data_IF_769184599326
#
_entry.id   IF_769184599326
#
_cell.length_a   1.000
_cell.length_b   1.000
_cell.length_c   1.000
_cell.angle_alpha   90.00
_cell.angle_beta   90.00
_cell.angle_gamma   90.00
#
_symmetry.space_group_name_H-M   'P 1'
#
loop_
_entity.id
_entity.type
_entity.pdbx_description
1 polymer ?
#
# COMPACT_ATOMS: atom_id res chain seq x y z
N UNK A 1 -2.02 10.72 -10.22
CA UNK A 1 -1.23 9.79 -10.19
C UNK A 1 -1.32 9.78 -11.65
N UNK A 2 -0.64 9.37 -12.14
CA UNK A 2 -0.21 8.83 -13.45
C UNK A 2 0.41 7.06 -13.84
N UNK A 3 -0.14 6.41 -14.74
CA UNK A 3 0.31 5.39 -14.95
C UNK A 3 1.09 5.29 -16.22
N UNK A 4 1.76 4.17 -16.10
CA UNK A 4 3.22 3.39 -16.58
C UNK A 4 2.55 3.51 -18.46
N UNK A 5 3.38 3.72 -18.89
CA UNK A 5 3.12 3.83 -20.27
C UNK A 5 3.05 2.51 -21.26
N UNK A 6 3.49 1.47 -20.44
CA UNK A 6 3.72 0.75 -21.06
C UNK A 6 2.55 -0.31 -20.47
N UNK A 7 1.59 -0.23 -19.86
CA UNK A 7 0.53 -0.87 -19.16
C UNK A 7 -0.50 -0.75 -20.53
N UNK A 8 -0.86 -2.47 -20.12
CA UNK A 8 -1.97 -3.06 -20.86
C UNK A 8 -3.18 -2.08 -21.04
N UNK A 9 -4.19 -2.14 -21.83
CA UNK A 9 -5.64 -1.44 -21.15
C UNK A 9 -6.51 -1.60 -20.89
N UNK A 10 -6.35 -3.31 -20.94
CA UNK A 10 -7.19 -4.30 -19.87
C UNK A 10 -6.69 -4.30 -18.41
N UNK A 11 -5.74 -3.90 -18.41
CA UNK A 11 -5.28 -3.69 -16.74
C UNK A 11 -5.54 -2.32 -15.98
N UNK A 12 -4.73 -1.36 -16.85
CA UNK A 12 -5.60 -0.17 -16.98
C UNK A 12 -6.77 0.31 -16.22
N UNK A 13 -8.15 -0.56 -16.88
CA UNK A 13 -9.23 -0.61 -17.29
C UNK A 13 -9.50 -1.18 -15.46
N UNK A 14 -8.63 -1.99 -15.40
CA UNK A 14 -9.07 -2.72 -14.21
C UNK A 14 -8.67 -2.04 -12.83
N UNK A 15 -7.70 -0.92 -12.90
CA UNK A 15 -7.30 -0.24 -11.89
C UNK A 15 -8.02 0.83 -11.39
N UNK A 16 -8.78 1.47 -13.02
CA UNK A 16 -9.67 2.55 -13.52
C UNK A 16 -11.10 2.48 -12.50
N UNK A 17 -10.93 0.58 -12.67
CA UNK A 17 -12.30 0.21 -12.09
C UNK A 17 -12.27 -0.05 -9.90
N UNK A 18 -11.60 -0.13 -9.58
CA UNK A 18 -11.01 -0.71 -8.59
C UNK A 18 -10.78 0.61 -8.42
N UNK A 19 -10.51 1.63 -8.43
CA UNK A 19 -10.50 3.02 -7.91
C UNK A 19 -11.76 3.66 -7.94
N UNK A 20 -12.54 3.53 -8.60
CA UNK A 20 -13.98 3.80 -8.77
C UNK A 20 -15.05 3.12 -7.92
N UNK A 21 -14.79 1.78 -7.72
CA UNK A 21 -15.03 1.04 -6.50
C UNK A 21 -14.92 1.48 -5.36
N UNK A 22 -13.68 1.67 -5.04
CA UNK A 22 -12.75 2.00 -3.67
C UNK A 22 -13.56 3.42 -3.31
N UNK A 23 -13.74 4.61 -4.24
CA UNK A 23 -14.28 6.13 -4.11
C UNK A 23 -15.51 5.78 -3.90
N UNK A 24 -16.30 4.77 -4.32
CA UNK A 24 -17.47 5.41 -4.35
C UNK A 24 -18.25 3.99 -2.57
N UNK A 25 -17.35 3.08 -2.88
CA UNK A 25 -18.31 2.12 -1.73
C UNK A 25 -17.05 1.92 -0.53
N UNK A 26 -15.82 2.07 -0.45
CA UNK A 26 -14.61 2.46 0.64
C UNK A 26 -15.18 3.23 1.88
N UNK A 27 -14.78 2.89 3.25
CA UNK A 27 -15.20 4.46 3.72
C UNK A 27 -14.09 5.27 3.64
N UNK A 28 -14.63 6.02 5.10
CA UNK A 28 -13.65 7.69 4.65
C UNK A 28 -12.25 7.63 4.66
N UNK A 29 -11.67 6.77 5.51
CA UNK A 29 -9.83 6.04 5.02
C UNK A 29 -9.89 5.74 3.94
N UNK A 30 -10.10 5.06 3.26
CA UNK A 30 -10.02 4.56 1.81
C UNK A 30 -10.58 5.31 0.99
N UNK A 31 -11.19 5.90 0.96
CA UNK A 31 -11.70 7.40 0.13
C UNK A 31 -10.25 8.67 0.13
N UNK A 32 -10.22 8.75 1.69
CA UNK A 32 -8.84 9.89 1.99
C UNK A 32 -7.58 9.82 1.94
N UNK A 33 -7.08 8.30 1.54
CA UNK A 33 -6.07 7.65 1.18
C UNK A 33 -5.81 7.17 -0.26
N UNK A 34 -6.88 6.95 -1.35
CA UNK A 34 -7.03 7.17 -2.58
C UNK A 34 -7.43 8.36 -2.88
N UNK A 35 -8.30 9.40 -2.43
CA UNK A 35 -7.82 10.39 -3.21
C UNK A 35 -6.75 10.98 -3.15
N UNK A 36 -6.00 10.97 -2.07
CA UNK A 36 -4.36 11.49 -2.14
C UNK A 36 -3.61 11.15 -3.15
N UNK A 37 -4.22 9.50 -3.22
CA UNK A 37 -2.93 8.81 -4.55
C UNK A 37 -3.45 9.69 -5.81
N UNK A 38 -4.75 9.77 -6.50
CA UNK A 38 -5.32 9.99 -7.26
C UNK A 38 -4.87 11.91 -7.76
N UNK A 39 -5.05 12.52 -6.34
CA UNK A 39 -4.23 14.18 -6.71
C UNK A 39 -2.99 14.22 -6.74
N UNK A 40 -1.83 13.09 -6.43
CA UNK A 40 -0.39 12.85 -6.53
C UNK A 40 -0.06 12.63 -7.71
N UNK A 41 1.41 12.59 -8.20
CA UNK A 41 1.84 12.39 -9.62
C UNK A 41 2.49 11.04 -9.11
N UNK A 42 2.15 10.51 -7.97
CA UNK A 42 2.28 8.67 -8.07
C UNK A 42 2.63 7.75 -8.80
N UNK A 43 3.49 7.07 -9.62
CA UNK A 43 2.89 6.17 -10.67
C UNK A 43 2.52 4.77 -10.09
N UNK A 44 1.52 4.31 -11.03
CA UNK A 44 0.79 3.58 -10.92
C UNK A 44 1.38 2.45 -11.91
N UNK A 45 1.63 1.25 -11.99
CA UNK A 45 1.86 0.05 -12.79
C UNK A 45 1.54 -1.48 -12.43
N UNK A 46 1.21 -2.18 -13.61
CA UNK A 46 0.87 -3.58 -13.74
C UNK A 46 2.05 -4.19 -14.51
N UNK A 47 2.48 -5.27 -14.01
CA UNK A 47 3.73 -6.25 -14.47
C UNK A 47 3.41 -7.11 -13.66
N UNK A 48 4.06 -8.40 -14.12
CA UNK A 48 4.10 -9.89 -14.50
C UNK A 48 4.69 -9.79 -12.69
N UNK A 49 4.20 -11.33 -12.35
CA UNK A 49 4.77 -11.63 -10.39
C UNK A 49 5.99 -12.08 -10.69
N UNK A 50 6.79 -12.03 -12.15
CA UNK A 50 7.96 -12.81 -12.18
C UNK A 50 9.04 -11.43 -11.83
N UNK A 51 8.26 -10.06 -12.15
CA UNK A 51 8.93 -8.72 -12.21
C UNK A 51 8.60 -8.42 -10.35
N UNK A 52 7.19 -8.09 -10.01
CA UNK A 52 6.96 -7.66 -9.06
C UNK A 52 6.99 -8.56 -7.64
N UNK A 53 6.98 -10.12 -7.49
CA UNK A 53 7.21 -10.67 -6.84
C UNK A 53 6.44 -11.06 -5.76
N UNK A 54 5.56 -10.46 -5.80
CA UNK A 54 4.34 -10.24 -4.90
C UNK A 54 2.56 -10.33 -5.25
N UNK A 55 1.92 -10.24 -4.79
CA UNK A 55 0.61 -9.19 -5.05
C UNK A 55 0.36 -8.32 -5.62
N UNK A 56 1.89 -7.36 -5.21
CA UNK A 56 1.36 -6.06 -5.05
C UNK A 56 2.77 -5.21 -4.62
N UNK A 57 3.39 -4.47 -4.60
CA UNK A 57 4.55 -3.71 -4.53
C UNK A 57 4.71 -1.91 -4.37
N UNK A 58 4.95 -1.32 -3.04
CA UNK A 58 5.28 -0.29 -3.16
C UNK A 58 6.47 0.19 -2.79
N UNK A 59 7.14 1.63 -3.21
CA UNK A 59 8.26 1.77 -3.40
C UNK A 59 8.80 3.12 -3.94
N UNK A 60 9.89 3.49 -3.99
CA UNK A 60 10.14 4.68 -5.08
C UNK A 60 11.10 4.24 -6.25
N UNK A 61 10.61 4.85 -7.32
CA UNK A 61 12.01 4.55 -8.58
C UNK A 61 13.32 5.52 -8.33
N UNK A 62 13.78 4.23 -8.41
CA UNK A 62 15.05 4.08 -8.69
C UNK A 62 15.97 5.15 -7.32
N UNK A 63 15.52 4.73 -6.13
CA UNK A 63 16.08 5.16 -4.73
C UNK A 63 17.55 6.07 -4.79
N UNK A 64 18.26 5.48 -5.72
CA UNK A 64 19.85 6.24 -5.10
C UNK A 64 19.89 7.43 -5.90
N UNK A 65 19.38 7.03 -7.53
CA UNK A 65 19.22 8.62 -8.01
C UNK A 65 18.38 9.63 -7.64
N UNK A 66 17.54 9.23 -7.18
CA UNK A 66 16.42 10.08 -6.00
C UNK A 66 17.11 11.04 -5.15
N UNK A 67 17.74 10.09 -4.42
CA UNK A 67 18.65 10.46 -3.34
C UNK A 67 19.94 11.53 -4.11
N UNK A 68 20.46 10.99 -4.86
CA UNK A 68 21.31 11.97 -5.69
C UNK A 68 20.95 12.87 -6.04
N UNK A 69 19.86 13.52 -6.60
CA UNK A 69 19.30 14.27 -7.19
C UNK A 69 18.64 15.60 -5.85
N UNK A 70 18.09 14.53 -4.67
CA UNK A 70 18.04 15.40 -3.86
C UNK A 70 19.19 16.08 -3.21
N UNK A 71 20.59 15.58 -2.72
CA UNK A 71 21.55 15.55 -2.24
C UNK A 71 22.43 17.38 -2.87
N UNK A 72 21.89 16.86 -3.91
CA UNK A 72 22.15 17.76 -4.58
C UNK A 72 21.41 19.20 -5.57
N UNK A 73 20.42 19.61 -4.22
CA UNK A 73 19.69 20.13 -5.14
C UNK A 73 19.01 20.30 -6.51
N UNK A 74 18.75 19.52 -7.04
CA UNK A 74 18.10 18.72 -8.15
C UNK A 74 17.10 18.88 -8.52
N UNK A 75 16.66 18.42 -6.77
CA UNK A 75 15.19 17.86 -6.54
C UNK A 75 14.73 18.17 -5.05
N UNK A 76 13.83 18.91 -4.99
CA UNK A 76 13.31 18.82 -3.57
C UNK A 76 12.88 17.47 -2.68
N UNK A 77 13.24 17.57 -1.28
CA UNK A 77 12.83 16.02 -0.96
C UNK A 77 11.04 15.96 -1.02
N UNK A 78 10.18 16.73 -1.23
CA UNK A 78 8.81 17.15 -1.37
C UNK A 78 8.46 16.59 -2.65
N UNK A 79 9.37 17.01 -4.10
CA UNK A 79 8.89 16.39 -5.36
C UNK A 79 9.46 14.40 -5.66
N UNK A 80 9.66 13.85 -4.39
CA UNK A 80 10.36 12.77 -4.62
C UNK A 80 8.89 11.67 -4.10
N UNK A 81 7.77 12.88 -3.47
CA UNK A 81 6.70 12.16 -3.78
C UNK A 81 6.00 11.81 -4.97
N UNK A 82 6.55 12.35 -6.51
CA UNK A 82 6.10 11.64 -7.89
C UNK A 82 7.06 10.28 -7.84
N UNK A 83 8.00 9.97 -7.23
CA UNK A 83 8.79 8.82 -7.52
C UNK A 83 8.66 7.35 -6.54
N UNK A 84 7.32 8.03 -6.26
CA UNK A 84 6.41 6.46 -5.11
C UNK A 84 5.64 6.38 -6.75
N UNK A 85 5.67 4.89 -6.31
CA UNK A 85 5.13 4.05 -7.28
C UNK A 85 4.11 2.51 -6.73
N UNK A 86 3.38 2.57 -7.29
CA UNK A 86 2.29 1.49 -6.92
C UNK A 86 2.65 0.62 -7.82
N UNK A 87 2.61 -1.01 -8.08
CA UNK A 87 3.14 -2.13 -8.86
C UNK A 87 1.74 -3.17 -8.32
N UNK A 88 1.24 -3.86 -9.27
CA UNK A 88 0.35 -4.71 -9.21
C UNK A 88 0.75 -5.75 -10.09
N UNK A 89 0.77 -6.88 -9.50
CA UNK A 89 1.38 -8.13 -10.27
C UNK A 89 -0.29 -8.43 -11.38
N UNK A 90 0.18 -8.69 -12.90
CA UNK A 90 -0.97 -9.12 -13.47
C UNK A 90 -1.82 -10.28 -13.01
N UNK A 91 -1.13 -11.37 -12.35
CA UNK A 91 -1.72 -12.27 -12.15
C UNK A 91 -2.89 -12.35 -10.88
N UNK A 92 -2.39 -11.44 -10.11
CA UNK A 92 -3.22 -10.70 -9.30
C UNK A 92 -4.53 -10.30 -9.71
N UNK A 93 -4.73 -9.70 -10.88
CA UNK A 93 -5.64 -9.20 -11.54
C UNK A 93 -6.62 -10.71 -12.36
N UNK A 94 -5.23 -10.94 -12.75
CA UNK A 94 -6.21 -12.06 -13.93
C UNK A 94 -6.77 -13.57 -13.18
N UNK A 95 -6.32 -13.87 -12.06
CA UNK A 95 -6.42 -14.64 -10.90
C UNK A 95 -7.81 -14.45 -9.55
N UNK A 96 -7.29 -13.14 -9.09
CA UNK A 96 -8.05 -12.78 -7.92
C UNK A 96 -9.20 -12.14 -8.84
N UNK A 97 -9.46 -11.61 -9.72
CA UNK A 97 -10.66 -10.92 -10.67
C UNK A 97 -10.20 -9.39 -10.07
N UNK A 98 -11.63 -8.49 -10.44
CA UNK A 98 -11.63 -7.66 -9.65
C UNK A 98 -11.53 -7.32 -8.29
N UNK A 99 -11.79 -7.72 -7.32
CA UNK A 99 -11.79 -7.80 -5.96
C UNK A 99 -10.05 -8.31 -5.68
N UNK A 100 -9.54 -9.06 -6.23
CA UNK A 100 -7.97 -8.94 -5.95
C UNK A 100 -7.88 -7.63 -6.33
N UNK A 101 -7.36 -7.34 -7.29
CA UNK A 101 -7.23 -5.73 -7.67
C UNK A 101 -7.30 -4.54 -6.60
N UNK A 102 -8.83 -4.87 -6.42
CA UNK A 102 -9.47 -3.48 -5.23
C UNK A 102 -8.75 -4.02 -3.83
N UNK A 103 -8.53 -5.04 -3.24
CA UNK A 103 -7.69 -5.58 -2.35
C UNK A 103 -6.49 -5.26 -1.89
N UNK A 104 -5.53 -5.79 -3.48
CA UNK A 104 -4.47 -5.25 -3.87
C UNK A 104 -3.76 -3.56 -3.45
N UNK A 105 -4.91 -2.62 -4.44
CA UNK A 105 -4.46 -1.60 -4.50
C UNK A 105 -4.45 -0.99 -3.32
N UNK A 106 -5.84 -1.07 -2.08
CA UNK A 106 -6.34 -0.81 -0.80
C UNK A 106 -5.02 -0.65 -0.05
N UNK A 107 -4.52 -1.93 0.01
CA UNK A 107 -2.80 -2.58 1.09
C UNK A 107 -1.88 -1.81 0.21
N UNK A 108 -1.47 -1.71 -0.65
CA UNK A 108 -0.19 -1.13 -1.31
C UNK A 108 -0.71 0.83 -1.21
N UNK A 109 -1.61 1.23 -1.98
CA UNK A 109 -2.03 2.16 -1.63
C UNK A 109 -1.95 2.85 -0.27
N UNK A 110 -2.24 2.26 1.09
CA UNK A 110 -1.57 2.30 2.71
C UNK A 110 -0.40 2.41 2.36
N UNK A 111 0.58 1.77 1.67
CA UNK A 111 2.11 1.77 2.40
C UNK A 111 2.56 3.18 1.58
N UNK A 112 1.78 3.46 0.28
CA UNK A 112 1.78 4.77 -0.78
C UNK A 112 1.59 6.06 0.36
N UNK A 113 0.79 5.90 0.81
CA UNK A 113 -0.04 7.15 2.18
C UNK A 113 1.18 7.52 2.69
N UNK A 114 1.50 6.28 3.51
CA UNK A 114 2.49 6.67 4.56
C UNK A 114 3.76 7.02 4.01
N UNK A 115 4.28 6.31 3.06
CA UNK A 115 5.47 7.09 2.27
C UNK A 115 5.40 8.42 1.69
N UNK A 116 4.58 9.08 1.58
CA UNK A 116 4.02 10.51 1.22
C UNK A 116 3.99 11.04 2.72
N UNK A 117 3.48 10.59 3.80
CA UNK A 117 2.80 11.78 4.94
C UNK A 117 4.80 11.41 5.81
N UNK A 118 5.35 10.25 5.60
CA UNK A 118 6.67 10.14 6.17
C UNK A 118 7.56 10.83 5.64
N UNK A 119 8.12 11.24 4.08
CA UNK A 119 8.21 12.62 2.97
C UNK A 119 7.82 13.72 3.46
N UNK A 120 6.79 13.87 3.51
CA UNK A 120 6.31 15.23 3.90
C UNK A 120 6.82 15.99 5.47
N UNK A 121 6.39 14.92 6.21
CA UNK A 121 6.89 15.14 7.79
C UNK A 121 8.28 15.41 7.71
N UNK A 122 8.86 14.80 6.90
CA UNK A 122 10.85 14.92 7.12
C UNK A 122 11.05 16.36 6.58
N UNK A 123 10.02 16.69 5.55
CA UNK A 123 10.24 17.70 4.75
C UNK A 123 10.26 19.20 5.86
N UNK A 124 9.65 18.80 6.43
CA UNK A 124 9.29 19.89 7.80
C UNK A 124 10.06 19.40 8.74
N UNK A 125 10.84 18.63 8.73
CA UNK A 125 11.77 18.51 10.09
C UNK A 125 12.53 19.56 11.00
N UNK A 126 12.92 20.35 10.15
CA UNK A 126 14.05 21.16 10.90
C UNK A 126 12.75 22.22 11.86
N UNK A 127 11.58 22.50 11.69
CA UNK A 127 10.72 23.66 12.41
C UNK A 127 9.67 22.76 12.97
N UNK A 128 9.78 20.77 13.39
CA UNK A 128 9.05 20.07 13.41
C UNK A 128 9.47 18.58 13.89
N UNK A 129 10.55 18.99 14.78
CA UNK A 129 11.60 17.52 15.22
C UNK A 129 10.44 16.22 15.33
N UNK A 130 9.68 16.80 16.71
CA UNK A 130 8.10 15.58 17.22
C UNK A 130 7.46 15.64 16.00
N UNK A 131 7.77 16.06 15.03
CA UNK A 131 6.30 15.90 14.00
C UNK A 131 7.01 14.37 13.08
N UNK A 132 7.76 14.04 13.19
CA UNK A 132 8.52 13.27 12.01
C UNK A 132 7.89 11.66 12.35
N UNK A 133 6.69 11.52 11.59
CA UNK A 133 6.56 9.80 11.01
C UNK A 133 7.27 8.70 10.30
N UNK A 134 7.73 8.06 11.09
CA UNK A 134 8.37 7.22 10.26
C UNK A 134 8.36 5.85 11.22
N UNK A 135 7.26 5.05 10.87
CA UNK A 135 6.62 4.17 11.46
C UNK A 135 7.83 2.82 10.42
N UNK A 136 8.00 1.45 11.69
CA UNK A 136 8.98 0.31 11.34
C UNK A 136 7.94 -0.58 10.02
N UNK A 137 8.78 -1.59 9.46
CA UNK A 137 7.99 -2.40 8.44
C UNK A 137 6.78 -2.96 9.32
N UNK A 138 6.76 -3.27 10.04
CA UNK A 138 5.80 -3.87 11.01
C UNK A 138 5.10 -3.25 11.13
N UNK A 139 4.70 -1.70 11.27
CA UNK A 139 3.42 -1.10 11.51
C UNK A 139 2.61 -0.85 10.33
N UNK A 140 3.97 -0.20 9.35
CA UNK A 140 3.32 -0.29 7.54
C UNK A 140 2.36 -1.31 6.85
N UNK A 141 3.18 -2.45 7.00
CA UNK A 141 2.59 -4.22 7.00
C UNK A 141 1.27 -4.05 7.99
N UNK A 142 1.17 -4.10 9.38
CA UNK A 142 0.08 -4.09 10.08
C UNK A 142 -1.24 -2.69 9.41
N UNK A 143 -0.70 -1.74 9.39
CA UNK A 143 -1.81 -0.69 8.84
C UNK A 143 -2.32 -1.56 7.31
N UNK A 144 -1.37 -2.07 6.47
CA UNK A 144 -2.19 -1.90 5.65
C UNK A 144 -3.08 -3.42 4.88
N UNK A 145 -2.73 -4.27 6.02
CA UNK A 145 -4.11 -5.17 6.35
C UNK A 145 -4.72 -5.04 7.07
N UNK A 146 -4.55 -4.12 8.17
CA UNK A 146 -6.25 -3.34 8.49
C UNK A 146 -7.05 -3.32 7.54
N UNK A 147 -6.07 -1.86 6.92
CA UNK A 147 -7.05 -1.25 5.61
C UNK A 147 -7.55 -2.25 4.65
N UNK A 148 -6.88 -2.80 4.72
CA UNK A 148 -7.41 -4.21 3.34
C UNK A 148 -8.61 -4.77 3.86
N UNK A 149 -8.46 -5.34 5.32
CA UNK A 149 -9.57 -5.76 5.91
C UNK A 149 -10.78 -4.92 6.34
N UNK A 150 -10.31 -3.85 6.26
CA UNK A 150 -12.04 -2.83 6.71
C UNK A 150 -12.78 -2.49 5.45
N UNK A 151 -11.97 -2.99 4.20
CA UNK A 151 -12.17 -2.59 2.71
C UNK A 151 -13.02 -3.94 2.28
N UNK A 152 -12.60 -5.01 2.73
CA UNK A 152 -13.25 -6.28 2.34
C UNK A 152 -14.68 -6.16 3.39
N UNK A 153 -14.77 -5.84 4.41
CA UNK A 153 -16.08 -5.26 5.05
C UNK A 153 -16.89 -4.72 4.79
N UNK A 154 -16.88 -3.47 3.62
CA UNK A 154 -17.32 -2.86 2.94
C UNK A 154 -17.93 -3.10 2.12
N UNK A 155 -17.21 -3.55 1.25
CA UNK A 155 -17.70 -4.28 0.03
C UNK A 155 -18.44 -5.35 0.19
N UNK A 156 -17.86 -6.84 -0.10
CA UNK A 156 -18.75 -7.67 -0.03
C UNK A 156 -17.86 -8.97 0.31
N UNK A 157 -17.68 -9.20 1.95
CA UNK A 157 -17.03 -10.40 2.43
C UNK A 157 -17.12 -11.31 2.07
N UNK A 158 -18.51 -11.91 1.34
CA UNK A 158 -18.57 -13.40 0.84
C UNK A 158 -18.03 -13.42 -0.11
N UNK A 159 -17.94 -12.33 -1.40
CA UNK A 159 -17.11 -12.73 -2.21
C UNK A 159 -15.26 -12.42 -2.59
N UNK A 160 -15.00 -11.93 -1.29
CA UNK A 160 -13.31 -12.25 -0.58
C UNK A 160 -13.55 -13.46 -0.46
N UNK A 161 -14.29 -14.36 0.22
CA UNK A 161 -14.14 -15.32 1.02
C UNK A 161 -14.16 -16.73 0.05
N UNK A 162 -15.52 -16.25 -1.09
CA UNK A 162 -15.12 -17.22 -2.28
C UNK A 162 -13.79 -17.35 -3.45
N UNK A 163 -13.71 -16.32 -3.31
CA UNK A 163 -11.86 -15.58 -4.04
C UNK A 163 -10.59 -16.38 -3.38
N UNK A 164 -11.22 -16.81 -1.92
CA UNK A 164 -9.62 -16.95 -1.29
C UNK A 164 -8.45 -16.09 -0.31
N UNK A 165 -9.29 -14.43 -0.96
CA UNK A 165 -8.02 -13.69 -0.55
C UNK A 165 -8.50 -13.29 0.95
N UNK A 166 -9.19 -13.35 1.31
CA UNK A 166 -9.09 -13.25 3.04
C UNK A 166 -8.50 -13.60 4.10
N UNK A 167 -7.39 -14.42 3.87
CA UNK A 167 -6.56 -15.36 3.98
C UNK A 167 -5.90 -14.54 5.28
N UNK A 168 -6.39 -14.90 6.59
CA UNK A 168 -5.78 -14.49 7.98
C UNK A 168 -6.34 -13.23 8.37
N UNK A 169 -6.69 -12.38 6.97
CA UNK A 169 -6.91 -10.92 7.61
C UNK A 169 -8.46 -10.55 8.07
N UNK A 170 -9.35 -11.96 7.72
CA UNK A 170 -10.81 -11.76 8.33
C UNK A 170 -10.82 -12.52 9.16
N UNK A 171 -11.65 -12.88 10.14
CA UNK A 171 -12.20 -13.77 11.18
C UNK A 171 -13.81 -13.60 10.84
N UNK A 172 -14.36 -14.76 12.03
CA UNK A 172 -15.62 -14.97 11.56
C UNK A 172 -16.05 -15.46 12.85
N UNK A 173 -17.02 -14.80 13.51
CA UNK A 173 -17.49 -15.00 15.19
C UNK A 173 -18.54 -16.16 15.00
N UNK A 174 -18.08 -17.56 15.70
CA UNK A 174 -18.43 -18.94 15.21
C UNK A 174 -19.58 -18.94 14.12
N UNK A 175 -18.93 -19.97 14.11
CA UNK A 175 -20.44 -20.50 12.42
C UNK A 175 -20.68 -19.50 11.44
N UNK A 176 -21.95 -18.53 11.74
CA UNK A 176 -22.69 -17.62 10.87
C UNK A 176 -22.40 -16.05 11.48
N UNK A 177 -21.63 -15.95 12.46
CA UNK A 177 -21.73 -15.20 13.03
C UNK A 177 -21.06 -13.66 12.06
N UNK A 178 -20.90 -12.37 12.69
CA UNK A 178 -20.52 -11.61 12.05
C UNK A 178 -18.59 -11.49 11.71
N UNK A 179 -18.48 -11.24 10.41
CA UNK A 179 -16.94 -10.77 9.96
C UNK A 179 -16.76 -9.85 10.84
N UNK A 180 -15.19 -10.14 11.14
CA UNK A 180 -14.64 -9.17 11.69
C UNK A 180 -13.23 -8.53 11.26
N UNK A 181 -12.01 -8.04 11.01
CA UNK A 181 -10.95 -7.76 10.94
C UNK A 181 -9.75 -8.32 12.19
N UNK A 182 -9.04 -9.60 11.61
CA UNK A 182 -8.62 -10.44 13.04
C UNK A 182 -7.45 -9.98 12.83
N UNK A 183 -6.98 -9.07 13.77
CA UNK A 183 -5.76 -8.74 14.05
C UNK A 183 -4.81 -9.85 14.74
N UNK A 184 -5.32 -10.69 15.37
CA UNK A 184 -4.18 -12.09 15.82
C UNK A 184 -3.93 -13.03 14.14
N UNK A 185 -4.94 -12.80 13.22
CA UNK A 185 -4.62 -13.23 12.09
C UNK A 185 -3.63 -12.93 11.67
N UNK A 186 -3.37 -11.08 11.72
CA UNK A 186 -2.76 -10.45 11.13
C UNK A 186 -1.55 -10.74 11.70
N UNK A 187 -1.11 -10.41 12.53
CA UNK A 187 0.24 -10.37 13.39
C UNK A 187 0.57 -11.81 13.29
N UNK A 188 -0.09 -13.02 13.32
CA UNK A 188 0.47 -14.52 13.27
C UNK A 188 0.97 -14.46 11.38
N UNK A 189 -0.06 -13.79 10.60
CA UNK A 189 0.53 -13.90 9.46
C UNK A 189 1.98 -13.01 8.99
N UNK A 190 2.12 -11.37 9.73
CA UNK A 190 3.05 -10.97 9.93
C UNK A 190 4.31 -11.73 10.67
N UNK A 191 4.30 -12.70 11.58
CA UNK A 191 4.98 -13.71 11.98
C UNK A 191 5.70 -14.14 11.25
N UNK A 192 5.05 -15.71 10.06
CA UNK A 192 4.88 -16.70 9.37
C UNK A 192 5.44 -15.89 8.25
N UNK A 193 5.46 -14.96 7.50
CA UNK A 193 5.33 -14.33 6.24
C UNK A 193 6.74 -13.40 6.01
N UNK A 194 6.85 -12.88 7.13
CA UNK A 194 7.55 -11.22 7.31
C UNK A 194 8.52 -11.77 8.16
N UNK A 195 8.53 -12.73 8.68
CA UNK A 195 9.37 -12.79 10.07
C UNK A 195 8.96 -11.38 11.24
N UNK A 196 8.47 -10.62 11.03
CA UNK A 196 7.72 -9.57 11.92
C UNK A 196 7.64 -9.69 13.03
N UNK A 197 7.56 -9.12 14.45
CA UNK A 197 6.77 -9.52 15.96
C UNK A 197 6.99 -8.15 16.46
N UNK A 198 5.66 -7.76 16.82
CA UNK A 198 5.59 -6.45 17.82
C UNK A 198 6.58 -6.01 18.69
N UNK A 199 6.79 -6.68 19.35
CA UNK A 199 7.92 -6.56 20.61
C UNK A 199 9.33 -7.30 20.17
N UNK A 200 9.63 -7.50 19.14
CA UNK A 200 10.95 -8.39 18.78
C UNK A 200 11.34 -7.43 17.29
N UNK A 201 11.54 -8.34 16.19
CA UNK A 201 11.89 -7.71 14.91
C UNK A 201 10.78 -6.75 14.29
N UNK A 202 11.05 -5.88 14.45
CA UNK A 202 9.83 -4.99 13.40
C UNK A 202 9.77 -4.44 12.42
N UNK A 203 11.61 -4.45 11.93
CA UNK A 203 12.25 -4.59 10.50
C UNK A 203 12.65 -3.09 10.12
N UNK A 204 13.06 -2.41 9.45
CA UNK A 204 13.60 -1.42 8.95
C UNK A 204 12.06 -0.35 9.38
N UNK A 205 12.88 0.88 9.17
CA UNK A 205 12.02 2.52 9.03
C UNK A 205 11.68 2.53 8.08
N UNK A 206 10.81 3.08 7.87
CA UNK A 206 9.78 3.90 6.39
C UNK A 206 11.10 4.22 5.69
N UNK A 207 11.73 5.64 6.23
CA UNK A 207 12.62 5.77 6.13
C UNK A 207 14.25 5.15 5.23
N UNK A 208 14.07 4.22 5.94
CA UNK A 208 15.58 3.39 5.52
C UNK A 208 14.67 2.96 4.15
N UNK A 209 13.70 2.12 3.75
CA UNK A 209 12.73 1.15 3.34
C UNK A 209 13.02 2.01 1.73
N UNK A 210 12.74 3.24 1.97
CA UNK A 210 12.57 4.45 0.42
C UNK A 210 13.67 4.46 0.07
N UNK A 211 14.48 4.81 0.52
CA UNK A 211 16.27 4.73 0.31
C UNK A 211 16.81 6.13 0.14
N UNK A 212 16.07 6.88 0.57
CA UNK A 212 16.25 8.36 0.36
C UNK A 212 17.10 8.98 0.90
N UNK A 213 17.51 8.40 2.45
CA UNK A 213 18.54 9.20 3.34
C UNK A 213 18.02 9.91 3.79
N UNK A 214 17.11 10.32 4.75
CA UNK A 214 16.65 11.58 5.34
C UNK A 214 16.58 11.89 6.64
N UNK A 215 17.72 11.50 6.53
CA UNK A 215 18.96 12.33 8.26
C UNK A 215 19.74 13.33 7.95
#
# INVERSE_FOLDING_TARGET
>A
MRFDSGIADKYRRSVEDALGTIMSRGNDDHKRVTGAILESEMLVQVQPVSKVKASGVTGVIDPPKTAKKIARGEMSLLDALGEIYINIAEETIDTGGQRGCEGTFVHEGRHAYNFATMIQTYSTAEMNPLGIFDPTLYELELAAHKTAGDYMLCIDKDEYLDEGLQLMILGRQTGSGPCYVDDAGIHKRLCDSYGLTPEGNQGPMASQLVGLKLS
#
